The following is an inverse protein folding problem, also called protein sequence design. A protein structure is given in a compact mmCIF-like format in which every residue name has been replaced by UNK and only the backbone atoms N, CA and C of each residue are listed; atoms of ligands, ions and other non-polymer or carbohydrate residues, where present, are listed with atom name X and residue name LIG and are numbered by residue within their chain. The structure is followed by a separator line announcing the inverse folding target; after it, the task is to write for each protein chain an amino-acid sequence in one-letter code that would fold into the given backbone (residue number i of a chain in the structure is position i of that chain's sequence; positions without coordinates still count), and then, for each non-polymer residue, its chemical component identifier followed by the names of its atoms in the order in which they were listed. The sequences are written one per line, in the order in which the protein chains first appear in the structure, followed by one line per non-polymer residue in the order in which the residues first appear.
data_IF_308715808450
#
_entry.id   IF_308715808450
#
_cell.length_a   1.000
_cell.length_b   1.000
_cell.length_c   1.000
_cell.angle_alpha   90.00
_cell.angle_beta   90.00
_cell.angle_gamma   90.00
#
_symmetry.space_group_name_H-M   'P 1'
#
loop_
_entity.id
_entity.type
_entity.pdbx_description
1 polymer ?
#
# COMPACT_ATOMS: atom_id res chain seq x y z
N UNK A 1 -10.53 2.75 -1.82
CA UNK A 1 -9.36 2.26 -2.68
C UNK A 1 -8.05 2.95 -2.70
N UNK A 2 -8.56 4.80 -2.61
CA UNK A 2 -8.01 5.60 -2.98
C UNK A 2 -5.79 5.42 -2.29
N UNK A 3 -5.85 5.22 -1.15
CA UNK A 3 -5.06 5.09 0.24
C UNK A 3 -4.35 3.39 -0.02
N UNK A 4 -4.63 2.79 -0.86
CA UNK A 4 -4.08 1.73 -1.64
C UNK A 4 -3.23 1.46 -2.58
N UNK A 5 -4.26 2.87 -3.72
CA UNK A 5 -3.42 2.19 -4.88
C UNK A 5 -2.10 3.36 -4.59
N UNK A 6 -2.04 4.70 -3.74
CA UNK A 6 -1.59 5.47 -3.66
C UNK A 6 0.26 4.48 -2.64
N UNK A 7 -0.41 4.00 -1.80
CA UNK A 7 0.53 2.82 -0.86
C UNK A 7 1.65 2.22 -2.15
N UNK A 8 0.87 1.27 -3.37
CA UNK A 8 1.41 0.59 -4.22
C UNK A 8 2.52 1.49 -5.42
N UNK A 9 2.05 2.70 -5.72
CA UNK A 9 2.25 3.80 -6.66
C UNK A 9 3.24 4.34 -6.12
N UNK A 10 2.97 5.34 -4.67
CA UNK A 10 4.29 6.18 -4.55
C UNK A 10 5.06 5.78 -3.16
N UNK A 11 4.48 4.83 -2.59
CA UNK A 11 5.72 4.10 -1.75
C UNK A 11 6.54 2.76 -1.75
N UNK A 12 5.54 2.04 -2.99
CA UNK A 12 6.38 0.88 -3.67
C UNK A 12 7.02 1.34 -4.61
N UNK A 13 6.73 1.78 -5.50
CA UNK A 13 7.37 1.75 -7.04
C UNK A 13 8.10 2.91 -6.99
N UNK A 14 7.84 4.46 -6.57
CA UNK A 14 8.07 5.84 -6.51
C UNK A 14 9.32 5.44 -5.47
N UNK A 15 8.91 5.09 -4.37
CA UNK A 15 9.58 5.66 -3.13
C UNK A 15 10.59 4.10 -3.13
N UNK A 16 10.56 3.32 -3.37
CA UNK A 16 11.06 1.86 -2.75
C UNK A 16 11.71 1.44 -4.29
N UNK A 17 11.46 0.85 -5.12
CA UNK A 17 11.88 0.22 -6.01
C UNK A 17 12.71 1.34 -7.43
N UNK A 18 12.20 2.21 -7.63
CA UNK A 18 13.00 3.03 -8.57
C UNK A 18 14.14 3.62 -7.75
N UNK A 19 13.97 3.86 -6.50
CA UNK A 19 15.41 4.11 -5.79
C UNK A 19 16.20 3.19 -5.33
N UNK A 20 16.04 1.46 -5.91
CA UNK A 20 17.14 0.56 -5.53
C UNK A 20 18.21 0.67 -6.34
N UNK A 21 18.83 1.27 -7.12
CA UNK A 21 19.82 1.61 -7.89
C UNK A 21 19.74 0.46 -9.23
N UNK A 22 19.03 -0.20 -9.64
CA UNK A 22 18.64 -1.17 -10.66
C UNK A 22 17.46 -0.74 -11.47
N UNK A 23 17.84 -1.20 -12.77
CA UNK A 23 16.66 -0.99 -13.87
C UNK A 23 15.93 -1.77 -13.83
N UNK A 24 14.60 -0.57 -13.86
CA UNK A 24 13.25 -1.15 -13.17
C UNK A 24 12.10 -1.33 -14.46
N UNK A 25 11.26 -1.88 -15.03
CA UNK A 25 10.23 -2.10 -15.53
C UNK A 25 8.89 -1.78 -15.04
N UNK A 26 8.54 -0.50 -14.92
CA UNK A 26 7.40 0.24 -14.62
C UNK A 26 6.27 0.45 -15.97
N UNK A 27 6.25 -0.16 -17.00
CA UNK A 27 5.89 -0.15 -18.09
C UNK A 27 4.32 -0.25 -17.47
N UNK A 28 3.16 0.82 -17.66
CA UNK A 28 1.86 0.38 -17.25
C UNK A 28 1.53 -1.25 -17.94
N UNK A 29 0.97 -1.96 -16.44
CA UNK A 29 0.75 -3.11 -16.81
C UNK A 29 -1.17 -3.26 -17.27
N UNK A 30 -1.49 -2.16 -17.46
CA UNK A 30 -3.14 -1.42 -17.87
C UNK A 30 -2.33 -2.07 -19.70
N UNK A 31 -1.29 -1.65 -19.88
CA UNK A 31 -1.34 -1.57 -21.60
C UNK A 31 -0.40 -2.59 -22.17
N UNK A 32 -0.37 -3.77 -21.14
CA UNK A 32 0.57 -4.52 -21.73
C UNK A 32 -0.15 -5.87 -22.24
N UNK A 33 0.52 -5.96 -23.52
CA UNK A 33 -0.48 -7.45 -24.25
C UNK A 33 0.52 -8.56 -24.16
N UNK A 34 0.17 -9.88 -24.23
CA UNK A 34 0.78 -10.96 -24.38
C UNK A 34 1.32 -11.48 -23.33
N UNK A 35 1.96 -12.46 -23.35
CA UNK A 35 2.88 -13.76 -22.16
C UNK A 35 4.02 -13.02 -22.19
N UNK A 36 4.42 -12.78 -20.48
CA UNK A 36 5.95 -12.88 -20.17
C UNK A 36 6.62 -13.96 -20.22
N UNK A 37 7.56 -13.84 -20.72
CA UNK A 37 8.06 -15.34 -21.37
C UNK A 37 10.03 -15.54 -20.61
N UNK A 38 10.40 -14.20 -20.27
CA UNK A 38 11.44 -13.43 -19.46
C UNK A 38 11.31 -12.11 -19.12
N UNK A 39 12.23 -11.67 -17.94
CA UNK A 39 12.38 -10.52 -17.74
C UNK A 39 13.53 -9.68 -18.55
N UNK A 40 13.13 -8.38 -19.00
CA UNK A 40 14.02 -7.50 -20.19
C UNK A 40 15.07 -6.89 -19.39
N UNK A 41 14.59 -6.61 -17.68
CA UNK A 41 15.18 -5.69 -16.47
C UNK A 41 15.14 -6.58 -15.24
N UNK A 42 16.10 -6.38 -14.41
CA UNK A 42 16.20 -7.08 -13.14
C UNK A 42 14.56 -7.21 -12.14
N UNK A 43 14.27 -5.88 -12.11
CA UNK A 43 13.29 -5.61 -11.30
C UNK A 43 11.73 -5.12 -12.57
N UNK A 44 10.53 -6.50 -12.10
CA UNK A 44 9.75 -5.59 -13.33
C UNK A 44 8.27 -5.66 -12.23
N UNK A 45 7.55 -4.67 -12.37
CA UNK A 45 6.52 -4.72 -11.61
C UNK A 45 4.93 -5.40 -12.57
N UNK A 46 4.41 -6.62 -12.26
CA UNK A 46 4.03 -7.14 -13.17
C UNK A 46 2.44 -6.79 -13.12
N UNK A 47 2.21 -6.40 -11.95
CA UNK A 47 -0.03 -6.04 -11.44
C UNK A 47 0.25 -5.02 -10.49
N UNK A 48 -0.26 -4.09 -10.34
CA UNK A 48 -0.81 -3.41 -8.98
C UNK A 48 -2.46 -3.32 -9.65
N UNK A 49 -3.25 -3.68 -8.34
CA UNK A 49 -4.86 -3.85 -8.57
C UNK A 49 -5.23 -4.59 -7.45
N UNK A 50 -6.68 -4.16 -7.08
CA UNK A 50 -7.53 -4.38 -5.95
C UNK A 50 -6.72 -4.92 -4.33
N UNK A 51 -5.99 -4.08 -4.47
CA UNK A 51 -5.69 -4.12 -2.64
C UNK A 51 -4.21 -4.79 -2.84
N UNK A 52 -3.46 -5.83 -4.10
CA UNK A 52 -2.60 -6.25 -4.24
C UNK A 52 -1.07 -5.59 -5.45
N UNK A 53 -0.17 -6.10 -4.93
CA UNK A 53 0.90 -5.76 -5.84
C UNK A 53 1.71 -6.83 -6.50
N UNK A 54 2.27 -7.51 -7.59
CA UNK A 54 3.01 -8.80 -7.95
C UNK A 54 4.59 -7.86 -8.79
N UNK A 55 5.57 -7.71 -7.80
CA UNK A 55 6.63 -7.80 -8.27
C UNK A 55 7.76 -8.80 -8.49
N UNK A 56 8.02 -8.96 -10.08
CA UNK A 56 9.17 -9.94 -10.24
C UNK A 56 10.33 -9.13 -10.43
N UNK A 57 11.29 -10.27 -9.66
CA UNK A 57 12.79 -10.03 -9.54
C UNK A 57 13.80 -10.85 -10.20
N UNK A 58 14.68 -10.67 -10.88
CA UNK A 58 15.80 -11.75 -11.44
C UNK A 58 15.97 -12.46 -10.54
N UNK A 59 16.28 -13.94 -10.89
CA UNK A 59 17.20 -14.49 -9.73
C UNK A 59 18.60 -14.33 -9.16
N UNK A 60 18.98 -13.19 -10.53
CA UNK A 60 20.34 -12.87 -9.64
C UNK A 60 20.36 -12.08 -9.13
N UNK A 61 19.18 -11.24 -8.82
CA UNK A 61 19.07 -9.84 -7.68
C UNK A 61 18.40 -10.42 -6.78
N UNK A 62 17.68 -11.27 -6.58
CA UNK A 62 16.82 -12.30 -5.22
C UNK A 62 16.96 -11.53 -4.06
N UNK A 63 18.42 -11.01 -3.85
CA UNK A 63 18.38 -10.67 -2.05
C UNK A 63 17.77 -8.75 -2.39
N UNK A 64 17.38 -8.18 -3.36
CA UNK A 64 16.43 -7.32 -3.60
C UNK A 64 14.51 -7.34 -3.02
N UNK A 65 14.61 -8.49 -2.87
CA UNK A 65 13.00 -9.58 -2.78
C UNK A 65 13.29 -9.05 -0.99
N UNK A 66 13.90 -8.90 -0.22
CA UNK A 66 14.14 -9.19 1.04
C UNK A 66 14.26 -7.40 1.48
N UNK A 67 14.94 -7.00 1.10
CA UNK A 67 15.09 -5.08 1.35
C UNK A 67 14.05 -4.39 0.74
N UNK A 68 13.19 -4.95 -0.71
CA UNK A 68 11.74 -4.74 -1.05
C UNK A 68 11.13 -4.06 0.38
N UNK A 69 10.74 -5.84 0.74
CA UNK A 69 9.36 -6.15 1.83
C UNK A 69 9.78 -5.49 2.97
N UNK A 70 11.01 -5.34 3.42
CA UNK A 70 11.24 -4.88 4.43
C UNK A 70 10.68 -3.09 4.78
N UNK A 71 11.99 -2.52 3.33
CA UNK A 71 11.61 -1.48 3.38
C UNK A 71 9.75 -0.92 3.11
N UNK A 72 9.35 -1.61 2.24
CA UNK A 72 7.89 -1.25 2.37
C UNK A 72 6.83 -1.39 3.38
N UNK A 73 7.20 -2.32 4.56
CA UNK A 73 6.73 -3.20 5.33
C UNK A 73 6.27 -1.83 6.58
N UNK A 74 7.94 -1.19 6.47
CA UNK A 74 8.34 -0.19 7.70
C UNK A 74 8.01 0.70 7.28
N UNK A 75 7.63 1.15 5.97
CA UNK A 75 7.21 2.87 5.20
C UNK A 75 5.61 2.97 5.90
N UNK A 76 4.85 1.95 5.60
CA UNK A 76 3.58 1.66 5.58
C UNK A 76 3.01 1.44 7.14
N UNK A 77 4.17 0.67 8.40
CA UNK A 77 3.16 0.96 9.62
C UNK A 77 3.98 2.67 9.87
N UNK A 78 4.59 2.91 9.67
CA UNK A 78 4.78 4.56 9.60
C UNK A 78 4.02 5.43 9.16
N UNK A 79 3.54 5.78 7.99
CA UNK A 79 2.96 6.11 7.18
C UNK A 79 1.25 6.30 7.18
N UNK A 80 0.89 4.94 7.12
CA UNK A 80 -0.45 4.11 7.44
C UNK A 80 -0.49 3.25 8.57
N UNK A 81 -0.95 4.08 10.09
CA UNK A 81 -1.05 3.32 10.76
C UNK A 81 -2.09 2.93 10.53
N UNK A 82 -1.89 1.59 10.88
CA UNK A 82 -3.57 0.80 10.97
C UNK A 82 -3.85 0.06 9.90
N UNK A 83 -3.22 0.37 8.66
CA UNK A 83 -3.76 -0.71 7.57
C UNK A 83 -2.80 -2.23 7.84
N UNK A 84 -3.27 -2.88 7.50
CA UNK A 84 -2.74 -4.69 7.58
C UNK A 84 -2.16 -4.85 6.32
N UNK A 85 -0.82 -4.58 5.89
CA UNK A 85 0.00 -5.47 4.71
C UNK A 85 0.29 -6.63 4.88
N UNK A 86 0.28 -7.40 4.35
CA UNK A 86 0.84 -8.54 3.78
C UNK A 86 2.45 -8.77 3.04
N UNK A 87 3.28 -9.24 3.07
CA UNK A 87 4.20 -9.62 2.01
C UNK A 87 4.41 -11.19 1.74
N UNK A 88 4.78 -11.70 1.16
CA UNK A 88 5.57 -12.88 0.93
C UNK A 88 6.06 -12.94 -0.38
N UNK A 89 7.27 -13.77 -0.56
CA UNK A 89 8.28 -14.00 -1.83
C UNK A 89 8.23 -15.28 -2.04
N UNK A 90 8.62 -15.93 -3.03
CA UNK A 90 8.95 -17.42 -3.36
C UNK A 90 9.55 -17.00 -5.04
N UNK A 91 10.25 -18.43 -5.49
CA UNK A 91 10.65 -18.69 -6.68
C UNK A 91 9.32 -19.12 -7.86
N UNK A 92 8.98 -18.65 -8.96
CA UNK A 92 8.21 -18.64 -9.58
C UNK A 92 8.30 -19.36 -11.03
N UNK A 93 8.41 -20.20 -11.89
CA UNK A 93 8.72 -20.46 -13.19
C UNK A 93 7.47 -19.52 -14.25
N UNK A 94 8.08 -19.07 -14.89
CA UNK A 94 7.32 -18.30 -15.71
C UNK A 94 6.99 -18.92 -17.36
N UNK A 95 7.09 -20.42 -16.99
CA UNK A 95 6.17 -21.38 -17.95
C UNK A 95 4.80 -21.69 -18.12
N UNK A 96 4.02 -21.64 -19.17
CA UNK A 96 2.72 -22.42 -19.10
C UNK A 96 2.05 -22.01 -17.73
N UNK A 97 1.66 -24.01 -16.99
CA UNK A 97 0.93 -24.08 -16.02
C UNK A 97 1.33 -23.77 -14.70
N UNK A 98 3.17 -23.83 -14.74
CA UNK A 98 4.04 -23.66 -13.81
C UNK A 98 3.35 -22.69 -13.32
N UNK A 99 3.39 -21.38 -13.58
CA UNK A 99 3.18 -19.66 -13.35
C UNK A 99 1.90 -20.00 -12.53
N UNK A 100 0.75 -20.08 -12.89
CA UNK A 100 -0.29 -20.37 -12.04
C UNK A 100 -0.61 -21.20 -11.26
N UNK A 101 -0.07 -22.01 -10.85
CA UNK A 101 0.66 -23.06 -9.78
C UNK A 101 1.46 -22.60 -8.67
N UNK A 102 2.40 -22.47 -9.03
CA UNK A 102 3.20 -21.03 -8.10
C UNK A 102 2.74 -19.55 -7.06
N UNK A 103 2.19 -19.11 -8.83
CA UNK A 103 1.34 -17.93 -8.02
C UNK A 103 0.49 -18.47 -6.97
N UNK A 104 -0.30 -19.42 -7.22
CA UNK A 104 -1.58 -19.64 -6.11
C UNK A 104 -0.96 -19.93 -5.05
N UNK A 105 0.36 -20.60 -4.75
CA UNK A 105 0.45 -21.33 -3.69
C UNK A 105 1.61 -19.39 -2.54
N UNK A 106 1.83 -19.15 -3.68
CA UNK A 106 2.40 -17.60 -3.05
C UNK A 106 0.85 -16.98 -2.77
N UNK A 107 0.04 -16.89 -3.23
CA UNK A 107 -1.03 -16.19 -2.22
C UNK A 107 -1.93 -16.69 -1.27
N UNK A 108 -2.24 -18.01 -1.39
CA UNK A 108 -2.21 -18.65 -0.15
C UNK A 108 -1.29 -18.46 1.26
N UNK A 109 0.15 -18.40 1.27
CA UNK A 109 1.24 -17.92 2.19
C UNK A 109 0.91 -16.61 2.69
N UNK A 110 0.60 -15.60 1.38
CA UNK A 110 0.11 -14.51 1.72
C UNK A 110 -0.96 -14.26 3.05
N UNK A 111 -2.08 -14.85 2.34
CA UNK A 111 -3.32 -14.83 3.21
C UNK A 111 -2.90 -15.22 4.92
N UNK A 112 -1.82 -16.14 4.79
CA UNK A 112 -1.31 -17.01 6.03
C UNK A 112 -0.90 -15.48 6.88
N UNK A 113 0.02 -14.58 6.31
CA UNK A 113 1.32 -13.88 6.96
C UNK A 113 0.14 -12.77 6.82
N UNK A 114 -0.61 -12.47 6.08
CA UNK A 114 -1.74 -11.05 7.02
C UNK A 114 -2.13 -11.21 7.99
N UNK A 115 -2.01 -12.41 8.56
CA UNK A 115 -2.63 -12.49 10.00
C UNK A 115 -1.41 -12.96 11.19
N UNK A 116 -0.41 -13.10 10.59
CA UNK A 116 0.82 -13.20 11.30
C UNK A 116 1.68 -12.19 11.27
N UNK A 117 1.80 -11.50 10.85
CA UNK A 117 2.93 -10.58 10.34
C UNK A 117 2.84 -9.39 11.17
N UNK A 118 1.77 -9.24 11.34
CA UNK A 118 1.11 -7.67 12.54
C UNK A 118 -0.24 -7.74 13.34
N UNK A 119 0.09 -8.47 14.68
CA UNK A 119 -1.24 -8.46 15.65
C UNK A 119 -1.42 -6.80 15.93
N UNK A 120 -2.43 -6.15 15.71
CA UNK A 120 -2.97 -5.44 16.07
C UNK A 120 -2.84 -5.28 17.85
N UNK A 121 -1.80 -4.83 18.78
CA UNK A 121 -2.33 -4.46 19.86
C UNK A 121 -2.96 -3.34 20.09
N UNK A 122 -4.64 -3.82 20.28
CA UNK A 122 -5.33 -2.62 20.62
C UNK A 122 -4.66 -2.04 21.88
N UNK A 123 -4.03 -1.29 21.90
CA UNK A 123 -3.78 -0.49 23.40
C UNK A 123 -5.30 -0.56 24.63
N UNK A 124 -5.75 -0.88 24.92
CA UNK A 124 -6.81 -0.91 25.80
C UNK A 124 -6.71 0.48 26.68
N UNK A 125 -7.60 1.48 26.20
CA UNK A 125 -7.69 2.52 26.89
C UNK A 125 -7.51 2.02 28.55
N UNK A 126 -6.44 2.53 29.45
CA UNK A 126 -6.03 2.72 30.64
C UNK A 126 -6.51 3.50 31.56
N UNK A 127 -7.49 3.98 31.14
CA UNK A 127 -8.27 5.75 31.89
C UNK A 127 -6.74 6.95 31.61
N UNK A 128 -5.75 6.64 31.65
CA UNK A 128 -4.79 7.67 31.42
C UNK A 128 -4.73 8.40 30.29
N UNK A 129 -5.00 8.00 28.84
CA UNK A 129 -5.24 8.17 27.98
C UNK A 129 -7.03 9.06 27.04
N UNK A 130 -6.76 9.94 26.14
CA UNK A 130 -7.85 10.51 25.89
C UNK A 130 -8.02 9.68 24.40
N UNK A 131 -9.43 9.06 24.33
CA UNK A 131 -9.69 8.82 23.29
C UNK A 131 -10.15 9.54 22.28
N UNK A 132 -9.81 9.08 20.43
CA UNK A 132 -10.74 9.54 19.88
C UNK A 132 -11.51 9.29 19.41
N UNK A 133 -12.44 10.28 19.47
CA UNK A 133 -13.68 10.45 19.55
C UNK A 133 -14.49 9.70 18.26
N UNK A 134 -13.58 9.97 17.05
CA UNK A 134 -13.91 9.23 15.70
C UNK A 134 -13.41 7.75 15.57
N UNK A 135 -12.56 7.02 16.14
CA UNK A 135 -11.89 5.41 15.99
C UNK A 135 -12.00 5.02 17.03
N UNK A 136 -12.08 5.54 18.65
CA UNK A 136 -12.18 4.65 19.24
C UNK A 136 -11.17 4.52 19.99
N UNK A 137 -9.97 4.74 19.49
CA UNK A 137 -8.21 4.44 19.59
C UNK A 137 -8.00 5.32 20.57
N UNK A 138 -6.90 5.26 21.18
CA UNK A 138 -6.17 6.39 21.87
C UNK A 138 -5.82 7.23 21.00
N UNK A 139 -5.71 8.35 21.80
CA UNK A 139 -5.61 9.34 20.83
C UNK A 139 -4.30 10.23 20.91
N UNK A 140 -3.56 10.52 20.40
CA UNK A 140 -2.33 10.41 20.62
C UNK A 140 -1.58 11.81 19.31
N UNK A 141 -2.58 12.51 18.47
CA UNK A 141 -2.21 13.44 17.70
C UNK A 141 -3.56 14.82 18.00
N UNK A 142 -3.04 15.92 17.60
CA UNK A 142 -4.42 17.18 17.84
C UNK A 142 -4.49 17.50 16.34
N UNK A 143 -5.92 17.59 15.65
CA UNK A 143 -5.87 17.86 14.57
C UNK A 143 -6.93 19.00 14.66
N UNK A 144 -6.83 20.22 13.36
CA UNK A 144 -7.63 21.18 13.90
C UNK A 144 -8.81 20.95 12.57
N UNK A 145 -9.97 21.54 13.38
CA UNK A 145 -11.17 20.86 12.29
C UNK A 145 -11.59 22.71 12.23
N UNK A 146 -11.70 23.36 10.89
CA UNK A 146 -11.83 24.45 11.33
C UNK A 146 -11.23 25.29 12.49
N UNK A 147 -12.23 26.03 13.18
CA UNK A 147 -11.75 26.68 14.96
C UNK A 147 -11.56 25.90 15.27
N UNK A 148 -11.79 24.84 15.70
CA UNK A 148 -11.45 23.51 16.86
C UNK A 148 -10.36 23.00 16.78
N UNK A 149 -9.94 22.56 17.97
CA UNK A 149 -8.66 21.63 17.61
C UNK A 149 -9.11 20.59 18.63
N UNK A 150 -9.16 19.05 18.60
CA UNK A 150 -9.59 18.03 18.67
C UNK A 150 -8.40 17.00 19.12
N UNK A 151 -8.28 15.97 19.97
CA UNK A 151 -7.40 14.80 20.20
C UNK A 151 -7.70 13.80 19.39
N UNK A 152 -6.77 13.20 18.29
CA UNK A 152 -7.06 12.48 17.64
C UNK A 152 -5.85 11.34 17.67
N UNK A 153 -6.67 10.17 16.96
CA UNK A 153 -5.45 8.92 16.57
C UNK A 153 -4.88 9.12 15.27
N UNK A 154 -3.41 9.27 15.24
CA UNK A 154 -2.68 8.96 14.35
C UNK A 154 -3.57 8.57 12.92
N UNK A 155 -3.86 6.94 13.30
CA UNK A 155 -4.42 6.05 12.28
C UNK A 155 -5.71 6.93 11.51
N UNK A 156 -6.26 7.85 12.63
CA UNK A 156 -7.84 8.73 11.96
C UNK A 156 -7.11 9.74 11.25
N UNK A 157 -6.27 10.45 11.48
CA UNK A 157 -5.77 11.67 10.62
C UNK A 157 -5.14 10.60 9.55
N UNK A 158 -4.27 10.04 9.45
CA UNK A 158 -4.03 9.49 8.21
C UNK A 158 -5.11 9.00 6.87
N UNK A 159 -6.19 8.78 7.61
CA UNK A 159 -7.40 8.39 6.89
C UNK A 159 -8.14 9.75 6.16
N UNK A 160 -7.58 10.77 7.32
CA UNK A 160 -8.72 11.87 6.81
C UNK A 160 -7.96 12.72 5.68
N UNK A 161 -6.60 12.87 5.82
CA UNK A 161 -5.90 13.15 4.84
C UNK A 161 -5.97 12.70 3.42
N UNK A 162 -6.02 11.51 3.52
CA UNK A 162 -6.17 11.18 1.98
C UNK A 162 -7.56 10.94 2.04
N UNK A 163 -8.65 10.88 2.30
CA UNK A 163 -9.86 11.49 1.44
C UNK A 163 -10.14 12.42 1.30
N UNK A 164 -9.46 13.50 2.10
CA UNK A 164 -9.63 14.91 1.58
C UNK A 164 -8.72 15.12 -0.10
N UNK A 165 -7.03 14.37 0.24
CA UNK A 165 -6.65 14.18 -0.99
C UNK A 165 -7.57 13.37 -2.05
N UNK A 166 -8.22 12.14 -2.39
CA UNK A 166 -9.06 11.42 -2.99
C UNK A 166 -10.11 12.70 -3.23
N UNK A 167 -10.79 13.58 -2.95
CA UNK A 167 -12.27 14.40 -3.12
C UNK A 167 -11.27 15.09 -4.09
N UNK A 168 -10.14 16.26 -3.68
CA UNK A 168 -9.71 16.83 -4.74
C UNK A 168 -9.53 16.24 -6.20
N UNK A 169 -9.01 15.02 -5.92
CA UNK A 169 -8.25 14.10 -7.11
C UNK A 169 -9.82 14.35 -8.08
N UNK A 170 -10.55 13.19 -7.40
CA UNK A 170 -12.09 13.15 -7.96
C UNK A 170 -12.60 14.33 -8.47
N UNK A 171 -12.60 15.62 -7.96
CA UNK A 171 -12.93 17.07 -8.90
C UNK A 171 -12.28 16.89 -9.44
N UNK A 172 -10.39 17.25 -9.79
CA UNK A 172 -10.29 17.60 -10.64
C UNK A 172 -10.47 16.72 -12.03
N UNK A 173 -10.64 15.29 -11.74
CA UNK A 173 -10.76 14.38 -12.80
C UNK A 173 -12.13 14.42 -13.48
N UNK A 174 -13.21 14.77 -12.77
CA UNK A 174 -14.48 14.48 -13.38
C UNK A 174 -15.24 15.86 -13.68
N UNK A 175 -14.76 17.06 -12.79
CA UNK A 175 -15.06 18.58 -13.18
C UNK A 175 -13.86 19.34 -13.53
N UNK A 176 -12.74 18.97 -14.27
CA UNK A 176 -11.67 20.07 -13.93
C UNK A 176 -11.19 20.97 -13.20
N UNK A 177 -12.07 21.05 -12.34
CA UNK A 177 -12.00 22.10 -11.21
C UNK A 177 -11.70 21.79 -9.59
N UNK A 178 -11.32 22.64 -9.03
CA UNK A 178 -10.69 22.13 -7.58
C UNK A 178 -12.41 22.94 -6.72
N UNK A 179 -13.05 23.80 -7.37
CA UNK A 179 -13.98 25.01 -6.60
C UNK A 179 -15.59 24.52 -6.28
N UNK A 180 -15.54 22.79 -6.27
CA UNK A 180 -16.87 22.18 -6.49
C UNK A 180 -17.33 21.65 -4.83
N UNK A 181 -17.84 22.05 -4.16
CA UNK A 181 -18.24 21.75 -2.82
C UNK A 181 -19.09 20.81 -3.10
N UNK A 182 -18.74 19.65 -2.27
CA UNK A 182 -19.79 18.40 -2.40
C UNK A 182 -20.26 18.57 -1.02
N UNK A 183 -21.82 18.72 -0.97
CA UNK A 183 -22.67 18.23 0.41
C UNK A 183 -23.29 16.91 -0.20
N UNK A 184 -22.29 15.98 0.48
CA UNK A 184 -23.05 14.73 0.83
C UNK A 184 -24.33 14.96 2.17
N UNK A 185 -24.67 14.53 1.99
CA UNK A 185 -26.21 14.17 2.90
C UNK A 185 -26.18 13.50 3.74
#
# INVERSE_FOLDING_TARGET
SYIVDRLFEDVLCADIIEKLGVEVDTTSWLTRSGSITSLSKPVYVAYIGGGNALVLIDNEHKELTEEIVKKFTSKVLVQYPGLKVGATSGTISLEGTAFSTDLGKLYKQLKENQFTLHPIVRLANTGLTNICDYSGDVADTVQSFGSEKRLVATSFTSKFEAFEAANTRLKKDLFNTEAIDWVFP
#
